data_IF_112167113004
#
_entry.id   IF_112167113004
#
_cell.length_a   1.000
_cell.length_b   1.000
_cell.length_c   1.000
_cell.angle_alpha   90.00
_cell.angle_beta   90.00
_cell.angle_gamma   90.00
#
_symmetry.space_group_name_H-M   'P 1'
#
loop_
_entity.id
_entity.type
_entity.pdbx_description
1 polymer ?
#
# COMPACT_ATOMS: atom_id res chain seq x y z
N UNK A 1 -1.24 16.61 -25.45
CA UNK A 1 -1.34 15.40 -24.50
C UNK A 1 -0.26 14.53 -24.43
N UNK A 2 0.59 14.57 -25.58
CA UNK A 2 1.82 13.29 -25.19
C UNK A 2 3.24 13.83 -24.19
N UNK A 3 3.54 15.29 -23.98
CA UNK A 3 4.25 15.89 -23.42
C UNK A 3 3.99 15.88 -21.78
N UNK A 4 2.92 15.42 -21.48
CA UNK A 4 2.63 16.20 -19.93
C UNK A 4 3.12 14.20 -19.36
N UNK A 5 2.40 13.03 -20.21
CA UNK A 5 2.71 11.83 -19.95
C UNK A 5 4.39 11.54 -19.64
N UNK A 6 5.30 12.42 -20.81
CA UNK A 6 6.59 12.23 -20.13
C UNK A 6 7.47 12.79 -19.31
N UNK A 7 6.49 13.93 -18.96
CA UNK A 7 6.92 14.58 -17.63
C UNK A 7 6.81 14.34 -16.29
N UNK A 8 5.57 13.35 -16.54
CA UNK A 8 5.31 12.46 -15.29
C UNK A 8 6.18 11.20 -15.15
N UNK A 9 6.62 10.79 -16.02
CA UNK A 9 7.42 9.50 -16.29
C UNK A 9 9.05 9.71 -15.70
N UNK A 10 9.54 10.90 -16.04
CA UNK A 10 10.87 11.92 -16.01
C UNK A 10 10.42 12.36 -14.69
N UNK A 11 9.38 12.87 -13.98
CA UNK A 11 9.84 12.70 -12.61
C UNK A 11 9.60 11.96 -11.65
N UNK A 12 9.06 11.13 -12.13
CA UNK A 12 8.81 9.16 -11.65
C UNK A 12 10.47 8.98 -11.66
N UNK A 13 11.48 9.08 -13.14
CA UNK A 13 12.40 8.31 -13.07
C UNK A 13 13.53 9.23 -12.38
N UNK A 14 13.05 10.60 -12.24
CA UNK A 14 14.13 11.48 -11.23
C UNK A 14 14.16 11.05 -9.67
N UNK A 15 13.23 10.30 -9.03
CA UNK A 15 13.31 10.13 -7.64
C UNK A 15 13.98 8.74 -7.65
N UNK A 16 14.32 8.01 -8.97
CA UNK A 16 14.42 6.80 -8.78
C UNK A 16 16.00 6.73 -8.47
N UNK A 17 16.63 7.98 -8.78
CA UNK A 17 18.04 7.57 -8.35
C UNK A 17 18.05 8.46 -7.44
N UNK A 18 17.14 9.00 -6.58
CA UNK A 18 17.26 9.22 -5.37
C UNK A 18 17.28 8.10 -4.32
N UNK A 19 16.56 7.10 -4.88
CA UNK A 19 16.36 5.95 -4.10
C UNK A 19 17.64 5.07 -4.53
N UNK A 20 18.11 5.06 -5.45
CA UNK A 20 19.70 4.24 -5.79
C UNK A 20 21.03 4.81 -5.62
N UNK A 21 20.79 6.04 -4.94
CA UNK A 21 21.91 6.79 -5.07
C UNK A 21 22.51 6.98 -3.20
N UNK A 22 21.27 6.79 -2.68
CA UNK A 22 20.99 6.32 -1.24
C UNK A 22 21.76 5.13 -0.35
N UNK A 23 21.58 4.51 -1.44
CA UNK A 23 22.34 3.36 -1.51
C UNK A 23 23.53 3.02 -1.48
N UNK A 24 24.47 3.03 -0.34
CA UNK A 24 26.18 3.21 -1.00
C UNK A 24 26.56 1.61 -0.65
N UNK A 25 25.84 0.38 -1.66
CA UNK A 25 25.90 -0.89 -1.71
C UNK A 25 27.78 -1.11 -1.48
N UNK A 26 28.01 -1.84 -0.63
CA UNK A 26 29.00 -2.27 0.15
C UNK A 26 28.80 -3.29 1.43
N UNK A 27 27.62 -2.94 1.97
CA UNK A 27 27.34 -4.11 3.24
C UNK A 27 25.89 -4.22 3.28
N UNK A 28 26.17 -5.84 3.67
CA UNK A 28 24.74 -5.98 4.00
C UNK A 28 23.48 -5.07 4.47
N UNK A 29 23.68 -4.33 5.12
CA UNK A 29 22.96 -3.32 6.05
C UNK A 29 22.37 -2.37 4.69
N UNK A 30 23.15 -2.23 3.27
CA UNK A 30 22.23 -1.42 2.80
C UNK A 30 21.28 -2.11 2.04
N UNK A 31 21.30 -3.49 1.65
CA UNK A 31 20.13 -3.99 1.16
C UNK A 31 19.04 -3.70 2.17
N UNK A 32 19.29 -3.99 3.08
CA UNK A 32 18.23 -3.86 4.44
C UNK A 32 17.13 -2.90 4.40
N UNK A 33 17.83 -1.69 4.18
CA UNK A 33 17.96 -0.53 4.09
C UNK A 33 17.16 -0.09 2.63
N UNK A 34 17.32 -0.44 1.55
CA UNK A 34 16.87 -0.30 0.19
C UNK A 34 15.59 -0.88 0.31
N UNK A 35 15.45 -2.32 0.89
CA UNK A 35 14.16 -3.01 0.84
C UNK A 35 13.37 -2.27 2.01
N UNK A 36 13.88 -1.53 3.31
CA UNK A 36 12.90 -0.70 4.08
C UNK A 36 12.40 0.38 3.14
N UNK A 37 13.03 0.81 2.33
CA UNK A 37 12.99 2.24 2.40
C UNK A 37 11.56 1.86 0.83
N UNK A 38 11.67 1.22 0.13
CA UNK A 38 10.90 0.38 -0.84
C UNK A 38 9.43 0.13 -0.11
N UNK A 39 9.59 -0.28 0.84
CA UNK A 39 8.56 -1.05 1.82
C UNK A 39 7.35 0.64 2.23
N UNK A 40 8.51 1.09 3.09
CA UNK A 40 8.10 3.06 3.07
C UNK A 40 6.95 3.42 2.06
N UNK A 41 7.86 3.26 1.11
CA UNK A 41 7.00 4.33 -0.14
C UNK A 41 5.56 3.25 -0.65
N UNK A 42 5.52 1.92 -0.34
CA UNK A 42 4.50 1.01 -1.30
C UNK A 42 3.82 1.13 -0.25
N UNK A 43 3.92 0.96 0.85
CA UNK A 43 2.83 0.77 2.25
C UNK A 43 1.74 1.71 1.76
N UNK A 44 1.82 3.13 2.34
CA UNK A 44 1.05 4.14 2.41
C UNK A 44 0.15 4.28 1.19
N UNK A 45 0.57 4.08 -0.50
CA UNK A 45 0.39 4.17 -1.48
C UNK A 45 -0.77 2.53 -1.94
N UNK A 46 -0.75 1.47 -1.23
CA UNK A 46 -1.41 0.53 -0.88
C UNK A 46 -2.51 0.51 0.07
N UNK A 47 -2.31 1.26 1.24
CA UNK A 47 -3.33 1.92 2.01
C UNK A 47 -4.19 2.69 1.72
N UNK A 48 -3.45 3.77 1.05
CA UNK A 48 -4.74 4.53 0.39
C UNK A 48 -5.66 4.47 -0.87
N UNK A 49 -5.55 2.57 -1.84
CA UNK A 49 -6.09 2.26 -2.96
C UNK A 49 -6.89 1.52 -2.12
N UNK A 50 -6.58 0.77 -1.17
CA UNK A 50 -7.27 -0.25 -0.70
C UNK A 50 -8.59 0.40 0.47
N UNK A 51 -8.37 1.91 1.07
CA UNK A 51 -9.47 2.64 1.40
C UNK A 51 -10.41 2.77 0.57
N UNK A 52 -10.17 3.01 -0.67
CA UNK A 52 -11.03 3.47 -1.95
C UNK A 52 -11.40 2.00 -1.93
N UNK A 53 -10.91 0.98 -2.41
CA UNK A 53 -12.05 -0.41 -2.85
C UNK A 53 -12.43 -0.75 -1.54
N UNK A 54 -12.05 -0.25 -0.62
CA UNK A 54 -13.25 -0.68 0.89
C UNK A 54 -14.41 -0.20 0.67
N UNK A 55 -14.30 1.71 0.35
CA UNK A 55 -15.60 2.14 0.23
C UNK A 55 -16.16 1.89 -1.13
N UNK A 56 -15.71 1.30 -2.19
CA UNK A 56 -16.59 1.04 -3.80
C UNK A 56 -17.25 -0.47 -3.16
N UNK A 57 -16.54 -1.48 -2.44
CA UNK A 57 -17.06 -2.82 -2.46
C UNK A 57 -18.05 -2.40 -0.97
N UNK A 58 -18.12 -1.78 0.02
CA UNK A 58 -19.62 -1.49 0.76
C UNK A 58 -20.20 -0.69 -0.13
N UNK A 59 -20.34 0.48 -0.95
CA UNK A 59 -21.35 0.82 -1.79
C UNK A 59 -22.09 -0.06 -2.54
N UNK A 60 -21.30 -0.56 -3.70
CA UNK A 60 -21.70 -2.06 -4.11
C UNK A 60 -22.73 -2.99 -3.67
N UNK A 61 -22.51 -3.30 -2.06
CA UNK A 61 -23.09 -4.02 -1.13
C UNK A 61 -24.50 -3.75 -0.72
N UNK A 62 -24.58 -1.53 -0.80
CA UNK A 62 -25.53 -1.46 -0.33
C UNK A 62 -26.22 -0.99 -1.44
N UNK A 63 -25.90 -1.12 -2.75
CA UNK A 63 -26.96 -1.12 -4.06
C UNK A 63 -27.45 -2.24 -4.80
N UNK A 64 -27.29 -3.18 -4.05
CA UNK A 64 -27.53 -4.55 -4.38
C UNK A 64 -28.43 -5.16 -3.90
N UNK A 65 -29.84 -5.46 -4.27
CA UNK A 65 -30.62 -6.17 -3.41
C UNK A 65 -31.22 -7.25 -4.18
N UNK A 66 -31.96 -8.46 -3.29
CA UNK A 66 -32.13 -10.20 -3.70
C UNK A 66 -31.16 -10.79 -4.04
N UNK A 67 -31.24 -11.89 -5.01
CA UNK A 67 -30.00 -12.74 -5.02
C UNK A 67 -28.42 -12.28 -5.31
N UNK A 68 -28.23 -10.91 -5.47
CA UNK A 68 -27.21 -10.97 -5.90
C UNK A 68 -26.48 -10.53 -4.60
N UNK A 69 -27.04 -9.99 -3.55
CA UNK A 69 -26.96 -9.73 -2.58
C UNK A 69 -25.68 -10.57 -1.70
N UNK A 70 -26.16 -11.98 -1.71
CA UNK A 70 -25.03 -12.66 -1.16
C UNK A 70 -23.69 -12.41 -1.56
N UNK A 71 -23.39 -12.79 -3.02
CA UNK A 71 -22.33 -12.43 -3.36
C UNK A 71 -21.81 -10.86 -3.06
N UNK A 72 -22.50 -9.93 -3.27
CA UNK A 72 -21.75 -8.80 -3.11
C UNK A 72 -21.82 -8.73 -1.22
N UNK A 73 -22.04 -9.54 -0.31
CA UNK A 73 -21.70 -9.83 1.15
C UNK A 73 -20.26 -10.66 1.08
N UNK A 74 -20.22 -11.64 0.03
CA UNK A 74 -18.86 -12.04 -0.24
C UNK A 74 -17.64 -11.17 -0.11
N UNK A 75 -18.10 -10.19 -1.16
CA UNK A 75 -17.24 -8.96 -1.29
C UNK A 75 -16.84 -7.88 -0.44
N UNK A 76 -17.74 -7.62 -0.06
CA UNK A 76 -17.47 -6.86 1.37
C UNK A 76 -16.80 -7.55 2.28
N UNK A 77 -17.04 -8.95 2.82
CA UNK A 77 -16.22 -9.30 4.15
C UNK A 77 -15.03 -9.49 3.41
N UNK A 78 -14.60 -9.82 2.30
CA UNK A 78 -13.33 -9.83 0.85
C UNK A 78 -12.31 -8.42 1.76
N UNK A 79 -13.48 -7.37 1.06
CA UNK A 79 -12.94 -5.91 1.57
C UNK A 79 -12.46 -5.72 3.12
N UNK A 80 -13.15 -6.42 3.84
CA UNK A 80 -13.04 -6.12 4.93
C UNK A 80 -11.63 -6.98 5.97
N UNK A 81 -11.49 -8.01 4.90
CA UNK A 81 -10.62 -9.18 5.86
C UNK A 81 -9.23 -8.38 5.42
N UNK A 82 -9.13 -7.93 4.16
CA UNK A 82 -8.10 -6.90 3.49
C UNK A 82 -7.54 -6.08 4.00
N UNK A 83 -8.68 -4.94 4.33
CA UNK A 83 -8.28 -4.04 5.57
C UNK A 83 -7.96 -4.44 7.25
N UNK A 84 -8.60 -5.28 7.49
CA UNK A 84 -8.07 -5.52 8.71
C UNK A 84 -6.71 -6.66 8.77
N UNK A 85 -6.28 -6.97 8.10
CA UNK A 85 -5.01 -8.23 8.25
C UNK A 85 -4.08 -6.81 7.70
N UNK A 86 -4.17 -5.85 6.59
CA UNK A 86 -3.29 -4.39 6.66
C UNK A 86 -3.17 -3.69 7.96
N UNK A 87 -4.29 -3.19 9.03
CA UNK A 87 -4.07 -2.46 9.88
C UNK A 87 -3.45 -2.95 10.75
N UNK A 88 -3.98 -4.42 11.34
CA UNK A 88 -3.22 -5.46 11.85
C UNK A 88 -1.64 -5.45 11.81
N UNK A 89 -0.91 -5.41 10.75
CA UNK A 89 0.35 -5.79 10.44
C UNK A 89 0.92 -4.35 10.80
N UNK A 90 0.01 -3.30 10.83
CA UNK A 90 0.86 -2.05 11.33
C UNK A 90 0.88 -1.61 12.15
N UNK A 91 -0.24 -2.30 13.11
CA UNK A 91 -0.53 -1.76 14.59
C UNK A 91 0.88 -2.69 15.05
N UNK A 92 0.61 -4.40 15.03
CA UNK A 92 1.86 -5.28 15.20
C UNK A 92 3.39 -4.59 15.18
N UNK A 93 3.82 -3.90 14.13
CA UNK A 93 4.55 -3.29 13.70
C UNK A 93 5.00 -2.54 15.01
N UNK A 94 4.23 -1.19 14.64
CA UNK A 94 4.48 -0.61 16.09
C UNK A 94 4.55 -1.04 17.35
N UNK A 95 3.65 -1.81 17.60
CA UNK A 95 4.18 -2.53 18.58
C UNK A 95 5.61 -3.06 19.24
N UNK A 96 5.87 -4.03 18.11
CA UNK A 96 7.55 -4.42 17.88
C UNK A 96 8.42 -2.92 18.04
N UNK A 97 8.43 -2.07 17.33
CA UNK A 97 9.32 -0.80 16.95
C UNK A 97 9.18 -0.55 18.96
N UNK A 98 8.18 -0.28 19.33
CA UNK A 98 8.08 0.31 20.49
C UNK A 98 9.15 -0.42 21.98
N UNK A 99 8.60 -1.99 21.26
CA UNK A 99 9.18 -2.52 22.50
C UNK A 99 10.16 -3.26 22.36
N UNK A 100 11.69 -3.34 21.01
CA UNK A 100 12.22 -3.83 20.75
C UNK A 100 13.40 -3.28 20.27
N UNK A 101 12.72 -1.97 19.75
CA UNK A 101 14.01 -0.72 19.23
C UNK A 101 13.88 0.66 19.75
N UNK A 102 12.74 0.70 20.93
CA UNK A 102 12.76 2.09 22.01
C UNK A 102 13.06 1.66 23.10
#
# INVERSE_FOLDING_TARGET
MKKNIINSLVLGLSIVPSFVLAAGVGDVTGIIDLVRSIFSAILPLIMTLAVIYFLWSLTKYMTKAGAEQAEAKEQMMWGVIILFVMVSVWGLVGILDKTIFG
#
